data_IF_517759169717
#
_entry.id   IF_517759169717
#
_cell.length_a   1.000
_cell.length_b   1.000
_cell.length_c   1.000
_cell.angle_alpha   90.00
_cell.angle_beta   90.00
_cell.angle_gamma   90.00
#
_symmetry.space_group_name_H-M   'P 1'
#
loop_
_entity.id
_entity.type
_entity.pdbx_description
1 polymer ?
#
# COMPACT_ATOMS: atom_id res chain seq x y z
N UNK A 1 -44.20 14.36 16.13
CA UNK A 1 -43.12 15.09 16.94
C UNK A 1 -42.40 13.90 17.43
N UNK A 2 -42.91 12.55 17.38
CA UNK A 2 -41.89 11.43 17.86
C UNK A 2 -40.91 10.91 17.12
N UNK A 3 -40.71 10.88 15.64
CA UNK A 3 -39.93 10.81 14.97
C UNK A 3 -38.60 11.44 15.41
N UNK A 4 -38.82 12.99 15.39
CA UNK A 4 -38.01 13.73 15.34
C UNK A 4 -36.93 13.14 16.74
N UNK A 5 -37.56 13.33 17.91
CA UNK A 5 -37.26 12.69 19.18
C UNK A 5 -36.78 11.50 19.18
N UNK A 6 -36.82 10.49 17.91
CA UNK A 6 -36.25 9.17 18.31
C UNK A 6 -34.72 9.25 16.85
N UNK A 7 -34.57 10.22 15.98
CA UNK A 7 -33.50 11.05 15.32
C UNK A 7 -32.32 11.51 16.36
N UNK A 8 -32.59 12.50 17.34
CA UNK A 8 -32.14 12.99 18.34
C UNK A 8 -31.24 11.94 19.18
N UNK A 9 -32.27 10.91 19.44
CA UNK A 9 -31.67 9.88 20.51
C UNK A 9 -30.71 9.01 19.77
N UNK A 10 -30.77 9.03 18.67
CA UNK A 10 -30.18 7.80 17.97
C UNK A 10 -28.48 8.22 17.66
N UNK A 11 -28.57 9.83 16.93
CA UNK A 11 -27.65 10.44 16.70
C UNK A 11 -26.63 10.12 17.02
N UNK A 12 -26.63 10.58 18.34
CA UNK A 12 -25.66 10.70 19.43
C UNK A 12 -24.74 9.18 19.75
N UNK A 13 -25.26 7.77 19.63
CA UNK A 13 -24.63 7.02 19.43
C UNK A 13 -23.93 6.45 18.69
N UNK A 14 -25.07 6.79 16.77
CA UNK A 14 -23.90 6.50 16.06
C UNK A 14 -22.74 7.82 15.70
N UNK A 15 -23.08 8.58 16.49
CA UNK A 15 -21.63 9.52 16.50
C UNK A 15 -20.58 8.92 17.26
N UNK A 16 -21.16 8.31 18.57
CA UNK A 16 -19.87 6.99 19.26
C UNK A 16 -19.54 6.43 18.82
N UNK A 17 -20.33 5.50 17.82
CA UNK A 17 -20.08 4.19 16.88
C UNK A 17 -19.11 4.62 16.11
N UNK A 18 -19.25 5.90 15.41
CA UNK A 18 -18.16 6.61 13.65
C UNK A 18 -17.12 6.88 15.00
N UNK A 19 -16.59 7.38 16.51
CA UNK A 19 -15.52 7.52 17.01
C UNK A 19 -15.39 6.43 17.65
N UNK A 20 -15.50 4.83 17.89
CA UNK A 20 -14.86 4.30 18.19
C UNK A 20 -14.65 3.57 17.19
N UNK A 21 -14.74 3.41 15.67
CA UNK A 21 -14.49 3.15 14.27
C UNK A 21 -13.34 3.63 14.23
N UNK A 22 -13.42 4.94 14.19
CA UNK A 22 -12.18 5.83 13.77
C UNK A 22 -10.93 5.86 15.15
N UNK A 23 -11.25 4.59 15.67
CA UNK A 23 -10.02 3.81 17.14
C UNK A 23 -8.98 3.27 15.91
N UNK A 24 -7.36 3.93 15.78
CA UNK A 24 -6.45 3.77 15.79
C UNK A 24 -6.45 1.84 15.01
N UNK A 25 -5.75 1.91 13.86
CA UNK A 25 -5.55 0.11 13.38
C UNK A 25 -4.37 -0.38 14.48
N UNK A 26 -5.09 -0.44 15.58
CA UNK A 26 -3.60 -1.24 16.03
C UNK A 26 -3.65 -2.49 15.70
N UNK A 27 -2.62 -2.78 15.22
CA UNK A 27 -2.10 -3.99 14.37
C UNK A 27 -1.22 -5.03 15.45
N UNK A 28 -2.13 -6.80 15.93
CA UNK A 28 -1.60 -7.29 16.54
C UNK A 28 -0.22 -7.54 16.79
N UNK A 29 0.40 -8.14 17.67
CA UNK A 29 2.00 -8.34 17.05
C UNK A 29 1.70 -9.16 16.77
N UNK A 30 3.36 -9.12 15.18
CA UNK A 30 3.48 -10.13 14.82
C UNK A 30 3.45 -11.56 14.96
N UNK A 31 3.15 -12.53 14.62
CA UNK A 31 3.27 -13.54 14.88
C UNK A 31 4.78 -14.31 14.48
N UNK A 32 5.26 -13.89 13.73
CA UNK A 32 6.79 -14.80 13.53
C UNK A 32 7.41 -12.59 13.21
N UNK A 33 8.58 -12.83 13.69
CA UNK A 33 9.58 -11.47 14.03
C UNK A 33 10.52 -11.49 12.19
N UNK A 34 10.10 -10.96 11.42
CA UNK A 34 11.15 -11.17 10.40
C UNK A 34 12.30 -10.40 10.40
N UNK A 35 13.69 -11.11 10.65
CA UNK A 35 14.43 -10.49 10.46
C UNK A 35 14.93 -9.48 9.69
N UNK A 36 16.30 -8.81 9.75
CA UNK A 36 16.62 -7.34 9.17
C UNK A 36 16.84 -7.81 7.91
N UNK A 37 17.71 -8.67 7.55
CA UNK A 37 18.49 -9.72 6.60
C UNK A 37 17.21 -10.01 5.74
N UNK A 38 16.37 -10.81 6.36
CA UNK A 38 15.18 -11.28 5.57
C UNK A 38 14.33 -10.04 4.61
N UNK A 39 14.39 -8.95 5.27
CA UNK A 39 13.83 -7.77 4.56
C UNK A 39 14.72 -6.97 3.15
N UNK A 40 16.40 -7.09 4.08
CA UNK A 40 17.28 -6.32 2.97
C UNK A 40 17.11 -7.83 1.28
N UNK A 41 16.66 -8.77 1.74
CA UNK A 41 16.51 -9.67 0.70
C UNK A 41 15.88 -9.47 -0.25
N UNK A 42 14.15 -9.37 0.06
CA UNK A 42 13.54 -9.52 -0.50
C UNK A 42 13.16 -8.01 -0.95
N UNK A 43 13.90 -6.71 -0.56
CA UNK A 43 13.86 -5.57 -0.92
C UNK A 43 14.80 -5.82 -2.22
N UNK A 44 16.20 -6.35 -2.57
CA UNK A 44 17.27 -6.85 -3.15
C UNK A 44 16.17 -7.29 -4.49
N UNK A 45 15.65 -8.40 -4.24
CA UNK A 45 15.26 -9.22 -5.13
C UNK A 45 13.64 -8.56 -5.77
N UNK A 46 12.73 -7.52 -5.26
CA UNK A 46 12.20 -6.38 -5.74
C UNK A 46 12.52 -5.55 -6.71
N UNK A 47 13.85 -4.98 -6.00
CA UNK A 47 14.69 -3.70 -6.76
C UNK A 47 14.84 -4.44 -8.15
N UNK A 48 15.73 -5.93 -8.23
CA UNK A 48 16.27 -6.05 -9.34
C UNK A 48 15.48 -6.61 -10.29
N UNK A 49 14.02 -7.16 -9.66
CA UNK A 49 12.97 -7.44 -10.41
C UNK A 49 12.38 -6.42 -11.18
N UNK A 50 11.91 -5.52 -10.46
CA UNK A 50 11.35 -3.97 -10.95
C UNK A 50 12.56 -3.46 -12.44
N UNK A 51 13.79 -3.33 -11.67
CA UNK A 51 15.07 -2.26 -12.79
C UNK A 51 15.38 -3.52 -13.65
N UNK A 52 15.10 -4.60 -13.80
CA UNK A 52 15.98 -6.01 -15.12
C UNK A 52 15.53 -5.24 -16.26
N UNK A 53 14.17 -4.91 -16.57
CA UNK A 53 13.51 -4.98 -17.65
C UNK A 53 13.71 -3.33 -18.45
N UNK A 54 13.48 -2.40 -17.86
CA UNK A 54 13.87 -1.01 -18.01
C UNK A 54 15.71 -0.96 -18.02
N UNK A 55 16.33 -1.45 -17.51
CA UNK A 55 17.76 -1.50 -16.95
C UNK A 55 18.55 -2.39 -19.01
N UNK A 56 17.68 -3.47 -19.25
CA UNK A 56 17.95 -3.88 -20.63
C UNK A 56 17.78 -3.00 -21.72
N UNK A 57 16.22 -2.40 -21.62
CA UNK A 57 15.85 -1.69 -22.54
C UNK A 57 16.86 -0.53 -23.22
N UNK A 58 17.59 0.16 -21.93
CA UNK A 58 17.99 1.30 -21.67
C UNK A 58 19.46 1.26 -21.84
N UNK A 59 20.39 0.11 -21.84
CA UNK A 59 21.51 -0.12 -22.16
C UNK A 59 21.67 -0.79 -23.64
N UNK A 60 20.54 -1.14 -24.20
CA UNK A 60 20.07 -1.37 -25.92
C UNK A 60 18.93 -0.57 -26.85
N UNK A 61 19.38 0.89 -26.36
CA UNK A 61 18.62 1.91 -26.87
C UNK A 61 19.23 2.23 -28.66
N UNK A 62 20.55 2.06 -28.23
CA UNK A 62 21.43 2.23 -29.57
C UNK A 62 20.96 1.88 -31.01
N UNK A 63 20.66 0.11 -30.40
CA UNK A 63 20.48 -1.06 -31.21
C UNK A 63 19.08 -0.38 -31.94
N UNK A 64 18.03 -0.01 -31.29
CA UNK A 64 17.08 0.00 -31.59
C UNK A 64 16.52 1.16 -32.43
N UNK A 65 17.60 2.17 -32.09
CA UNK A 65 17.88 3.49 -33.06
C UNK A 65 18.49 3.34 -34.11
N UNK A 66 19.41 2.24 -34.56
CA UNK A 66 20.17 2.20 -35.29
C UNK A 66 19.23 1.70 -36.74
N UNK A 67 18.72 1.38 -36.30
CA UNK A 67 17.59 0.46 -37.37
C UNK A 67 17.01 1.79 -38.21
N UNK A 68 16.65 2.58 -37.81
CA UNK A 68 15.95 4.03 -38.28
C UNK A 68 16.75 5.16 -39.33
N UNK A 69 17.87 4.65 -39.54
CA UNK A 69 19.28 5.51 -40.24
C UNK A 69 19.73 4.11 -41.47
N UNK A 70 19.33 3.42 -41.55
CA UNK A 70 19.32 2.72 -42.59
C UNK A 70 18.22 2.42 -43.60
#
# INVERSE_FOLDING_TARGET
>A
MYAIQNITRRAPQLAKLVENQSRTIVSTPPRVKVPFYEMMVLGAALYVGIFSVPMYIACNIRKYNGTLNK
#
